data_IF_335576985896
#
_entry.id   IF_335576985896
#
_cell.length_a   1.000
_cell.length_b   1.000
_cell.length_c   1.000
_cell.angle_alpha   90.00
_cell.angle_beta   90.00
_cell.angle_gamma   90.00
#
_symmetry.space_group_name_H-M   'P 1'
#
loop_
_entity.id
_entity.type
_entity.pdbx_description
1 polymer ?
#
# COMPACT_ATOMS: atom_id res chain seq x y z
N UNK A 1 2.51 14.58 7.53
CA UNK A 1 2.57 12.56 7.67
C UNK A 1 2.95 11.93 8.74
N UNK A 2 4.37 11.83 8.18
CA UNK A 2 4.97 10.89 8.57
C UNK A 2 5.47 10.83 10.03
N UNK A 3 5.47 12.02 10.51
CA UNK A 3 5.90 12.02 12.37
C UNK A 3 4.44 11.78 13.20
N UNK A 4 3.35 12.06 12.44
CA UNK A 4 2.35 11.02 13.31
C UNK A 4 2.50 9.57 13.44
N UNK A 5 2.55 9.45 11.94
CA UNK A 5 2.15 8.00 11.63
C UNK A 5 3.75 7.14 12.52
N UNK A 6 4.58 8.19 12.89
CA UNK A 6 6.05 7.51 13.51
C UNK A 6 5.43 6.79 14.94
N UNK A 7 4.75 7.94 15.55
CA UNK A 7 4.55 7.86 16.85
C UNK A 7 3.12 7.15 17.03
N UNK A 8 2.31 6.60 16.17
CA UNK A 8 1.01 6.09 16.60
C UNK A 8 1.47 4.75 15.23
N UNK A 9 2.34 4.05 14.68
CA UNK A 9 2.56 3.14 14.13
C UNK A 9 2.12 1.84 14.65
N UNK A 10 2.45 1.76 16.44
CA UNK A 10 2.32 0.20 16.26
C UNK A 10 0.87 0.57 16.91
N UNK A 11 0.44 1.37 17.60
CA UNK A 11 -1.30 1.40 18.00
C UNK A 11 -2.13 1.51 16.79
N UNK A 12 -1.95 1.97 15.59
CA UNK A 12 -2.64 1.86 14.45
C UNK A 12 -2.99 0.43 13.97
N UNK A 13 -1.77 -0.45 14.00
CA UNK A 13 -1.86 -1.69 14.31
C UNK A 13 -2.32 -2.65 15.08
N UNK A 14 -2.29 -1.85 16.54
CA UNK A 14 -3.18 -2.72 17.54
C UNK A 14 -4.80 -2.27 17.30
N UNK A 15 -4.49 -1.63 16.86
CA UNK A 15 -6.37 -0.99 16.55
C UNK A 15 -7.12 -2.21 15.48
N UNK A 16 -6.66 -2.32 14.55
CA UNK A 16 -6.96 -3.26 13.31
C UNK A 16 -7.27 -4.89 13.80
N UNK A 17 -5.91 -5.38 14.45
CA UNK A 17 -5.80 -6.44 15.57
C UNK A 17 -7.01 -6.83 16.48
N UNK A 18 -7.44 -5.39 17.38
CA UNK A 18 -8.49 -5.56 18.09
C UNK A 18 -9.81 -4.74 17.54
N UNK A 19 -9.80 -4.47 16.42
CA UNK A 19 -10.94 -4.55 15.79
C UNK A 19 -11.34 -5.99 14.07
N UNK A 20 -11.02 -6.65 14.42
CA UNK A 20 -11.27 -7.68 13.60
C UNK A 20 -12.17 -7.50 12.45
N UNK A 21 -13.18 -7.25 12.63
CA UNK A 21 -14.69 -7.20 11.92
C UNK A 21 -13.96 -5.92 10.80
N UNK A 22 -13.49 -4.78 11.16
CA UNK A 22 -13.24 -3.84 10.04
C UNK A 22 -12.19 -4.34 9.76
N UNK A 23 -11.25 -5.01 9.89
CA UNK A 23 -10.06 -5.48 9.39
C UNK A 23 -10.18 -6.41 8.04
N UNK A 24 -10.85 -7.80 8.35
CA UNK A 24 -10.92 -8.43 7.54
C UNK A 24 -12.37 -8.22 6.45
N UNK A 25 -13.16 -7.00 6.88
CA UNK A 25 -13.71 -6.73 5.97
C UNK A 25 -12.78 -5.86 5.16
N UNK A 26 -12.32 -5.01 5.16
CA UNK A 26 -11.44 -4.50 4.26
C UNK A 26 -10.31 -5.34 3.52
N UNK A 27 -10.20 -6.08 4.44
CA UNK A 27 -8.98 -6.87 3.47
C UNK A 27 -9.77 -7.72 2.22
N UNK A 28 -11.05 -8.23 2.78
CA UNK A 28 -11.74 -8.76 1.48
C UNK A 28 -12.25 -8.16 0.46
N UNK A 29 -12.10 -6.80 0.83
CA UNK A 29 -12.34 -5.70 -0.62
C UNK A 29 -11.52 -5.88 -1.26
N UNK A 30 -10.22 -5.62 -1.19
CA UNK A 30 -8.98 -5.52 -1.38
C UNK A 30 -8.49 -6.35 -2.07
N UNK A 31 -8.77 -7.60 -1.34
CA UNK A 31 -8.45 -8.96 -1.99
C UNK A 31 -9.32 -9.02 -3.37
N UNK A 32 -10.64 -8.63 -3.02
CA UNK A 32 -11.33 -9.26 -4.66
C UNK A 32 -10.91 -8.18 -5.74
N UNK A 33 -10.40 -6.70 -4.89
CA UNK A 33 -10.58 -5.88 -6.39
C UNK A 33 -8.64 -6.16 -6.72
N UNK A 34 -8.00 -6.71 -5.76
CA UNK A 34 -6.87 -7.11 -6.62
C UNK A 34 -6.69 -8.40 -7.73
N UNK A 35 -7.62 -9.45 -7.17
CA UNK A 35 -7.72 -10.57 -8.23
C UNK A 35 -6.92 -10.64 -9.24
N UNK A 36 -5.79 -11.67 -9.08
CA UNK A 36 -4.53 -11.64 -10.05
C UNK A 36 -3.97 -10.56 -10.35
N UNK A 37 -2.82 -9.72 -9.43
CA UNK A 37 -2.89 -8.19 -9.65
C UNK A 37 -1.34 -8.71 -10.54
N UNK A 38 -0.66 -9.52 -10.56
CA UNK A 38 0.39 -9.70 -10.68
C UNK A 38 1.54 -9.25 -9.70
N UNK A 39 2.62 -8.64 -10.47
CA UNK A 39 3.95 -7.99 -9.91
C UNK A 39 3.01 -6.56 -9.21
N UNK A 40 2.87 -6.43 -7.77
CA UNK A 40 2.07 -5.29 -7.22
C UNK A 40 3.35 -4.30 -6.45
N UNK A 41 3.12 -3.00 -6.65
CA UNK A 41 3.75 -1.70 -5.89
C UNK A 41 2.31 -1.45 -4.92
N UNK A 42 2.82 -1.73 -4.03
CA UNK A 42 1.96 -0.68 -2.83
C UNK A 42 2.32 0.78 -2.34
N UNK A 43 1.78 1.67 -2.27
CA UNK A 43 1.99 2.93 -2.34
C UNK A 43 1.52 3.31 -1.53
N UNK A 44 2.00 3.82 0.00
CA UNK A 44 1.75 4.04 1.41
C UNK A 44 1.36 3.04 1.74
N UNK A 45 2.21 1.69 2.08
CA UNK A 45 1.83 0.64 2.22
C UNK A 45 2.31 0.46 3.79
N UNK A 46 1.81 1.36 4.38
CA UNK A 46 1.97 1.62 5.94
C UNK A 46 3.15 0.48 6.92
N UNK A 47 2.41 -0.12 7.60
CA UNK A 47 3.16 -1.06 8.42
C UNK A 47 3.26 -2.99 7.83
N UNK A 48 2.28 -2.35 6.48
CA UNK A 48 2.64 -3.98 5.75
C UNK A 48 1.50 -4.79 6.24
N UNK A 49 0.51 -4.67 7.16
CA UNK A 49 -0.42 -5.61 7.60
C UNK A 49 -1.10 -5.93 6.80
N UNK A 50 -1.63 -5.00 6.22
CA UNK A 50 -2.71 -5.68 4.97
C UNK A 50 -2.25 -6.72 4.28
N UNK A 51 -1.08 -6.02 3.52
CA UNK A 51 -0.04 -7.15 2.62
C UNK A 51 0.36 -8.50 3.43
N UNK A 52 0.70 -8.34 4.61
CA UNK A 52 1.00 -9.84 5.41
C UNK A 52 -0.18 -10.45 5.60
N UNK A 53 -1.49 -10.37 5.79
CA UNK A 53 -2.55 -10.41 5.78
C UNK A 53 -3.33 -11.64 4.18
N UNK A 54 -2.70 -10.41 3.10
CA UNK A 54 -3.45 -10.80 2.03
C UNK A 54 -2.58 -11.76 1.77
N UNK A 55 -1.34 -11.58 1.47
CA UNK A 55 0.10 -12.95 1.59
C UNK A 55 -0.97 -14.87 2.51
N UNK A 56 -0.93 -14.05 3.44
CA UNK A 56 -1.40 -15.55 4.48
C UNK A 56 -2.49 -16.25 4.18
N UNK A 57 -3.70 -14.98 3.69
CA UNK A 57 -5.13 -15.64 4.20
C UNK A 57 -6.00 -15.81 2.03
N UNK A 58 -4.80 -15.25 1.41
CA UNK A 58 -5.45 -15.16 -0.25
C UNK A 58 -4.32 -15.73 -0.87
N UNK A 59 -3.10 -15.85 -0.65
CA UNK A 59 -2.10 -15.61 -1.23
C UNK A 59 -1.40 -14.57 -2.37
N UNK A 60 -2.28 -13.68 -1.75
CA UNK A 60 -1.69 -12.47 -2.83
C UNK A 60 -0.45 -11.93 -2.47
N UNK A 61 0.53 -11.80 -2.92
CA UNK A 61 2.11 -11.47 -2.55
C UNK A 61 2.19 -10.00 -3.21
N UNK A 62 2.37 -9.62 -1.97
CA UNK A 62 2.86 -7.98 -2.29
C UNK A 62 4.05 -7.56 -1.65
N UNK A 63 5.20 -7.45 -2.32
CA UNK A 63 6.38 -7.76 -1.52
C UNK A 63 7.09 -5.87 -1.68
N UNK A 64 6.56 -4.98 -2.41
CA UNK A 64 6.87 -4.27 -2.87
C UNK A 64 5.88 -2.65 -2.39
N UNK A 65 7.42 -1.77 -1.77
CA UNK A 65 6.19 -0.37 -1.21
C UNK A 65 7.02 0.48 -1.00
N UNK A 66 5.94 1.80 -1.09
CA UNK A 66 6.48 2.69 -0.28
C UNK A 66 5.79 3.48 0.66
N UNK A 67 6.65 4.31 1.28
CA UNK A 67 5.80 4.49 2.87
C UNK A 67 6.59 5.44 3.16
N UNK A 68 6.07 7.04 3.52
CA UNK A 68 6.70 8.17 4.02
C UNK A 68 7.42 7.96 5.39
N UNK A 69 6.53 7.17 6.57
CA UNK A 69 6.80 7.09 7.87
C UNK A 69 7.88 6.03 7.91
N UNK A 70 8.98 6.86 8.48
CA UNK A 70 9.98 5.41 8.81
C UNK A 70 9.14 4.55 9.70
N UNK A 71 8.69 5.18 10.85
CA UNK A 71 8.10 4.02 11.96
C UNK A 71 7.28 3.02 10.90
N UNK A 72 6.51 3.25 9.98
CA UNK A 72 5.88 1.89 10.10
C UNK A 72 6.63 1.28 8.68
N UNK A 73 7.17 2.23 7.82
CA UNK A 73 8.32 1.34 6.81
C UNK A 73 9.09 0.33 7.60
N UNK A 74 9.52 0.22 8.70
CA UNK A 74 10.54 -0.55 9.54
C UNK A 74 9.49 -2.07 10.43
N UNK A 75 8.17 -1.09 10.42
CA UNK A 75 7.61 -2.51 10.73
C UNK A 75 6.94 -3.52 9.54
N UNK A 76 6.91 -2.75 8.30
CA UNK A 76 6.79 -3.12 6.64
C UNK A 76 7.73 -4.14 6.35
N UNK A 77 9.09 -3.43 6.59
CA UNK A 77 10.47 -4.21 6.60
C UNK A 77 10.62 -5.40 7.57
N UNK A 78 10.17 -5.02 8.92
CA UNK A 78 10.15 -6.68 9.79
C UNK A 78 9.50 -7.82 8.84
N UNK A 79 8.33 -7.38 8.64
CA UNK A 79 7.39 -8.30 7.39
C UNK A 79 7.48 -8.75 6.29
N UNK A 80 8.97 -8.30 6.07
CA UNK A 80 9.47 -9.03 4.91
C UNK A 80 9.15 -8.05 3.96
N UNK A 81 8.97 -6.80 3.82
CA UNK A 81 8.37 -5.60 2.26
C UNK A 81 9.98 -5.17 2.23
N UNK A 82 9.97 -5.30 1.12
CA UNK A 82 10.77 -4.13 0.89
C UNK A 82 10.18 -2.79 0.46
N UNK A 83 10.65 -1.97 1.47
CA UNK A 83 9.95 -0.57 1.15
C UNK A 83 10.75 0.76 1.45
N UNK A 84 10.59 1.33 0.34
CA UNK A 84 11.23 2.90 0.09
C UNK A 84 10.34 3.59 0.65
N UNK A 85 11.24 4.52 2.00
CA UNK A 85 10.54 5.58 1.80
C UNK A 85 10.73 6.76 1.58
N UNK A 86 9.43 7.55 1.28
CA UNK A 86 9.22 8.27 0.20
C UNK A 86 7.71 8.60 0.01
N UNK A 87 7.61 10.14 0.34
CA UNK A 87 6.46 10.08 -0.41
C UNK A 87 5.90 9.77 -1.61
N UNK A 88 4.55 10.04 -2.18
CA UNK A 88 3.75 9.43 -3.56
C UNK A 88 4.55 10.19 -4.52
N UNK A 89 4.36 11.36 -4.22
CA UNK A 89 4.89 12.66 -4.70
C UNK A 89 6.38 12.53 -5.66
N UNK A 90 7.26 11.74 -4.25
CA UNK A 90 8.69 11.94 -4.75
C UNK A 90 9.27 10.48 -5.42
N UNK A 91 8.50 9.75 -5.28
CA UNK A 91 8.75 8.01 -5.18
C UNK A 91 8.56 7.89 -6.76
N UNK A 92 9.83 7.28 -7.41
CA UNK A 92 9.84 6.70 -8.55
C UNK A 92 8.99 5.09 -8.54
N UNK A 93 8.08 4.60 -9.35
CA UNK A 93 7.19 3.68 -9.87
C UNK A 93 7.90 3.01 -10.91
N UNK A 94 9.16 3.12 -11.61
CA UNK A 94 9.54 2.19 -12.61
C UNK A 94 9.31 2.59 -13.74
N UNK A 95 9.61 1.39 -14.31
CA UNK A 95 9.34 1.81 -16.20
C UNK A 95 8.52 0.57 -16.44
N UNK A 96 7.48 -0.23 -15.86
CA UNK A 96 7.16 -1.68 -16.55
C UNK A 96 7.34 -2.65 -15.53
N UNK A 97 7.51 -2.40 -14.69
CA UNK A 97 8.35 -3.12 -13.36
C UNK A 97 7.06 -3.62 -12.70
N UNK A 98 6.22 -2.70 -12.67
CA UNK A 98 4.56 -3.11 -12.07
C UNK A 98 3.41 -3.96 -13.02
N UNK A 99 2.84 -4.63 -12.59
CA UNK A 99 1.52 -5.06 -13.22
C UNK A 99 0.14 -4.36 -12.83
N UNK A 100 0.42 -4.31 -11.65
CA UNK A 100 -0.62 -2.76 -10.77
C UNK A 100 0.06 -2.49 -9.62
N UNK A 101 -0.61 -1.57 -9.67
CA UNK A 101 -0.19 0.01 -8.63
C UNK A 101 -1.12 0.25 -7.61
N UNK A 102 -1.28 -0.35 -6.41
CA UNK A 102 -2.36 -0.45 -5.33
C UNK A 102 -1.90 1.21 -4.96
N UNK A 103 -3.00 1.90 -4.34
CA UNK A 103 -3.30 3.16 -3.21
C UNK A 103 -3.97 2.61 -2.41
N UNK A 104 -4.06 1.94 -1.29
CA UNK A 104 -4.87 1.91 0.26
C UNK A 104 -4.78 2.06 0.78
N UNK A 105 -6.11 3.09 1.08
CA UNK A 105 -6.44 3.85 2.19
C UNK A 105 -5.29 5.50 2.19
N UNK A 106 -4.25 5.34 1.17
CA UNK A 106 -4.03 6.46 1.03
C UNK A 106 -4.42 7.78 -0.07
N UNK A 107 -5.13 8.12 -0.94
CA UNK A 107 -5.39 8.72 -2.06
C UNK A 107 -5.76 10.17 -1.39
N UNK A 108 -6.57 9.96 -0.24
CA UNK A 108 -6.53 11.33 0.82
C UNK A 108 -5.46 11.99 1.38
N UNK A 109 -4.21 11.41 1.77
CA UNK A 109 -3.42 11.39 2.10
C UNK A 109 -2.18 12.55 1.12
N UNK A 110 -2.50 11.91 -0.14
CA UNK A 110 -1.77 12.72 -1.16
C UNK A 110 -2.39 13.61 -1.74
N UNK A 111 -1.11 15.10 -1.84
CA UNK A 111 -1.47 16.59 -1.92
C UNK A 111 -1.60 16.52 -3.07
N UNK A 112 -1.30 15.98 -4.10
CA UNK A 112 -1.33 16.06 -5.61
C UNK A 112 -1.27 14.67 -6.59
N UNK A 113 -2.47 14.75 -6.13
CA UNK A 113 -3.39 12.83 -6.53
C UNK A 113 -3.22 12.92 -8.34
N UNK A 114 -3.56 13.67 -8.70
CA UNK A 114 -3.83 13.85 -10.08
C UNK A 114 -2.13 13.61 -10.82
N UNK A 115 -0.92 13.94 -10.25
CA UNK A 115 0.07 14.01 -10.64
C UNK A 115 0.20 12.96 -10.32
N UNK A 116 0.58 12.11 -9.15
CA UNK A 116 0.60 10.52 -8.90
C UNK A 116 -0.17 9.64 -9.65
N UNK A 117 -1.02 9.88 -10.06
CA UNK A 117 -2.00 8.88 -10.78
C UNK A 117 -1.65 8.56 -12.05
N UNK A 118 -1.44 9.95 -12.95
CA UNK A 118 -0.71 10.10 -14.14
C UNK A 118 1.17 9.79 -13.88
N UNK A 119 1.86 9.60 -13.44
CA UNK A 119 3.11 9.03 -12.82
C UNK A 119 2.87 7.67 -12.94
N UNK A 120 2.08 6.97 -12.25
CA UNK A 120 1.61 5.48 -12.39
C UNK A 120 1.31 5.32 -13.50
N UNK A 121 0.59 5.99 -14.47
CA UNK A 121 -0.32 5.80 -15.21
C UNK A 121 0.89 5.33 -16.03
N UNK A 122 2.27 6.65 -16.34
CA UNK A 122 2.75 6.29 -17.39
C UNK A 122 4.19 5.06 -17.02
N UNK A 123 4.47 4.56 -15.74
CA UNK A 123 5.20 3.40 -15.46
C UNK A 123 4.28 2.34 -15.27
N UNK A 124 3.07 2.20 -15.99
CA UNK A 124 2.90 0.62 -15.88
C UNK A 124 2.60 0.49 -17.54
N UNK A 125 3.08 -1.09 -17.58
CA UNK A 125 2.88 -1.81 -19.01
C UNK A 125 1.68 -1.19 -19.66
N UNK A 126 1.21 -1.61 -20.85
CA UNK A 126 0.11 -2.49 -21.10
C UNK A 126 -0.44 -3.13 -21.23
N UNK A 127 -1.98 -2.71 -20.20
CA UNK A 127 -2.76 -3.57 -19.61
C UNK A 127 -2.28 -3.69 -18.07
N UNK A 128 -1.50 -3.10 -17.86
CA UNK A 128 -1.43 -2.54 -16.48
C UNK A 128 -2.90 -2.13 -15.54
N UNK A 129 -2.83 -1.90 -14.39
CA UNK A 129 -3.72 -1.79 -14.06
C UNK A 129 -3.58 -0.92 -12.60
N UNK A 130 -4.33 0.63 -12.29
CA UNK A 130 -4.40 1.89 -10.82
C UNK A 130 -5.17 0.91 -10.44
N UNK A 131 -5.07 0.79 -8.84
CA UNK A 131 -6.20 0.40 -8.03
C UNK A 131 -6.08 1.63 -6.98
N UNK A 132 -7.24 1.96 -6.77
CA UNK A 132 -7.30 2.94 -6.24
C UNK A 132 -8.57 3.09 -4.51
N UNK A 133 -8.57 2.51 -3.58
CA UNK A 133 -9.37 2.28 -2.58
C UNK A 133 -9.02 3.18 -1.63
N UNK A 134 -10.09 3.76 -0.90
CA UNK A 134 -10.19 5.47 -0.20
C UNK A 134 -11.33 5.09 0.64
N UNK A 135 -11.20 5.25 2.49
CA UNK A 135 -12.51 5.07 3.25
C UNK A 135 -13.06 6.49 3.05
N UNK A 136 -14.26 6.46 2.88
CA UNK A 136 -15.01 7.98 2.81
C UNK A 136 -14.86 8.66 4.27
#
# INVERSE_FOLDING_TARGET
>A
MGKGFDEYAPAYDAWFLENRNVLYSEINLVAHVLKNPGRTLSVGCGSGLFETILAKEYGITITDGIEPSEGMAEIARKRGMKVTISTAEEADFGCGDYDTILFNGTPSYITDLESVVRKAYDALPEGGRIILIDVP
#
